data_IF_884459615037
#
_entry.id   IF_884459615037
#
_cell.length_a   1.000
_cell.length_b   1.000
_cell.length_c   1.000
_cell.angle_alpha   90.00
_cell.angle_beta   90.00
_cell.angle_gamma   90.00
#
_symmetry.space_group_name_H-M   'P 1'
#
loop_
_entity.id
_entity.type
_entity.pdbx_description
1 polymer ?
#
# COMPACT_ATOMS: atom_id res chain seq x y z
N UNK A 1 7.15 6.56 12.50
CA UNK A 1 5.78 6.11 12.81
C UNK A 1 6.79 4.21 12.20
N UNK A 2 5.92 3.31 12.97
CA UNK A 2 6.60 1.76 12.38
C UNK A 2 5.87 1.51 11.34
N UNK A 3 6.18 0.75 10.10
CA UNK A 3 5.21 0.42 9.54
C UNK A 3 4.68 -0.96 9.86
N UNK A 4 3.64 -1.47 9.47
CA UNK A 4 2.38 -2.57 9.34
C UNK A 4 3.49 -3.72 8.84
N UNK A 5 3.16 -4.91 9.51
CA UNK A 5 3.79 -5.95 8.89
C UNK A 5 3.82 -6.39 7.34
N UNK A 6 4.52 -6.77 6.81
CA UNK A 6 4.79 -7.02 5.36
C UNK A 6 3.93 -8.79 5.22
N UNK A 7 2.90 -8.66 4.43
CA UNK A 7 2.40 -10.20 3.87
C UNK A 7 3.05 -10.14 2.67
N UNK A 8 4.29 -11.08 2.69
CA UNK A 8 4.70 -11.87 1.37
C UNK A 8 4.37 -12.66 1.02
N UNK A 9 4.25 -12.67 -0.62
CA UNK A 9 3.72 -13.82 -1.20
C UNK A 9 4.91 -14.41 -2.30
N UNK A 10 5.84 -14.57 -1.53
CA UNK A 10 6.97 -14.93 -2.43
C UNK A 10 7.81 -16.24 -1.35
N UNK A 11 8.46 -16.92 -2.04
CA UNK A 11 9.51 -18.28 -1.07
C UNK A 11 10.64 -17.02 -1.25
N UNK A 12 11.48 -17.94 -0.01
CA UNK A 12 12.81 -17.30 0.52
C UNK A 12 13.77 -17.46 -0.93
N UNK A 13 13.52 -18.35 -1.74
CA UNK A 13 14.14 -18.45 -3.18
C UNK A 13 14.20 -17.92 -3.77
N UNK A 14 13.32 -16.58 -4.15
CA UNK A 14 12.77 -15.76 -5.62
C UNK A 14 13.40 -14.44 -4.63
N UNK A 15 13.91 -14.13 -6.05
CA UNK A 15 14.63 -13.11 -5.89
C UNK A 15 14.54 -12.14 -5.48
N UNK A 16 14.32 -11.18 -4.40
CA UNK A 16 13.66 -9.89 -3.91
C UNK A 16 13.98 -8.80 -4.78
N UNK A 17 15.12 -8.61 -5.54
CA UNK A 17 14.99 -7.23 -6.86
C UNK A 17 14.22 -6.97 -7.53
N UNK A 18 13.09 -8.30 -7.78
CA UNK A 18 11.88 -7.67 -8.56
C UNK A 18 10.71 -7.45 -7.67
N UNK A 19 10.54 -7.80 -6.56
CA UNK A 19 9.75 -7.47 -5.41
C UNK A 19 8.99 -6.13 -5.62
N UNK A 20 7.85 -5.94 -5.14
CA UNK A 20 6.82 -5.04 -5.30
C UNK A 20 5.13 -5.18 -4.10
N UNK A 21 5.10 -3.84 -3.78
CA UNK A 21 4.03 -4.21 -2.58
C UNK A 21 2.85 -3.27 -2.94
N UNK A 22 1.97 -4.08 -2.66
CA UNK A 22 0.87 -3.25 -2.34
C UNK A 22 0.29 -2.50 -0.86
N UNK A 23 0.29 -1.17 -0.98
CA UNK A 23 -0.02 -0.85 0.68
C UNK A 23 -1.49 0.15 0.53
N UNK A 24 -1.52 0.06 1.52
CA UNK A 24 -2.78 1.02 1.67
C UNK A 24 -2.69 2.42 3.17
N UNK A 25 -2.78 3.69 2.47
CA UNK A 25 -2.89 4.75 3.72
C UNK A 25 -3.75 5.02 4.26
N UNK A 26 -3.71 5.45 5.38
CA UNK A 26 -4.69 6.35 6.23
C UNK A 26 -4.50 7.99 6.07
N UNK A 27 -5.61 8.13 5.50
CA UNK A 27 -5.60 9.89 5.18
C UNK A 27 -5.63 10.44 6.41
N UNK A 28 -6.10 12.01 6.81
CA UNK A 28 -6.48 12.74 7.95
C UNK A 28 -8.19 12.92 8.26
N UNK A 29 -8.40 12.70 6.70
CA UNK A 29 -10.11 12.95 6.94
C UNK A 29 -10.51 11.20 6.98
N UNK A 30 -9.56 10.03 7.10
CA UNK A 30 -10.17 8.85 7.20
C UNK A 30 -10.15 8.51 6.04
N UNK A 31 -9.93 8.34 5.09
CA UNK A 31 -10.17 8.04 3.83
C UNK A 31 -8.67 7.27 3.75
N UNK A 32 -9.08 6.18 2.70
CA UNK A 32 -8.17 4.95 2.63
C UNK A 32 -7.38 5.07 0.87
N UNK A 33 -5.91 5.48 0.93
CA UNK A 33 -5.66 5.32 -0.52
C UNK A 33 -4.52 3.99 -0.72
N UNK A 34 -4.77 3.30 -1.59
CA UNK A 34 -4.24 1.86 -2.43
C UNK A 34 -3.38 2.32 -3.49
N UNK A 35 -2.04 1.84 -3.76
CA UNK A 35 -1.29 2.00 -4.75
C UNK A 35 0.01 1.13 -4.49
N UNK A 36 0.72 0.92 -5.59
CA UNK A 36 1.77 -0.13 -5.37
C UNK A 36 3.23 0.78 -5.63
N UNK A 37 4.35 -0.03 -5.15
CA UNK A 37 5.43 0.21 -5.30
C UNK A 37 6.71 -0.96 -4.99
N UNK A 38 7.60 -0.82 -5.33
CA UNK A 38 8.93 -1.21 -5.23
C UNK A 38 9.57 -0.91 -3.72
N UNK A 39 9.11 0.27 -2.69
CA UNK A 39 9.91 0.87 -1.47
C UNK A 39 8.62 1.58 -1.49
N UNK A 40 7.72 0.89 -0.41
CA UNK A 40 6.51 1.58 0.46
C UNK A 40 7.53 2.93 1.28
N UNK A 41 8.44 2.67 1.74
CA UNK A 41 8.88 3.83 2.68
C UNK A 41 9.15 5.20 1.76
N UNK A 42 9.63 5.34 0.72
CA UNK A 42 10.00 6.08 -0.16
C UNK A 42 8.74 6.39 -1.10
N UNK A 43 7.97 5.76 -1.03
CA UNK A 43 6.76 6.22 -1.66
C UNK A 43 5.73 6.93 -1.15
N UNK A 44 6.01 6.04 0.30
CA UNK A 44 5.13 7.42 1.76
C UNK A 44 5.50 8.80 1.76
N UNK A 45 6.83 8.68 2.02
CA UNK A 45 7.40 9.92 1.93
C UNK A 45 7.01 10.94 0.98
N UNK A 46 6.78 10.58 -0.36
CA UNK A 46 6.67 11.46 -1.82
C UNK A 46 5.09 11.77 -1.91
N UNK A 47 3.99 10.93 -0.91
CA UNK A 47 2.63 10.92 -0.80
C UNK A 47 2.92 12.23 0.16
N UNK A 48 3.56 12.01 1.58
CA UNK A 48 3.13 12.61 2.37
C UNK A 48 3.90 14.47 2.14
N UNK A 49 5.04 14.35 1.44
CA UNK A 49 5.16 15.49 0.47
C UNK A 49 4.53 16.42 -0.52
N UNK A 50 3.82 15.66 -0.78
CA UNK A 50 3.09 16.67 -1.77
C UNK A 50 3.08 15.75 -3.51
N UNK A 51 4.21 14.72 -3.47
CA UNK A 51 4.78 14.42 -4.69
C UNK A 51 4.78 13.24 -5.10
N UNK A 52 3.46 12.40 -4.36
CA UNK A 52 2.61 11.38 -4.57
C UNK A 52 1.70 11.21 -5.74
N UNK A 53 0.59 10.46 -5.50
CA UNK A 53 -0.46 10.65 -6.25
C UNK A 53 -1.17 12.24 -5.94
N UNK A 54 -2.15 12.45 -7.27
CA UNK A 54 -3.12 13.33 -6.84
C UNK A 54 -4.02 13.57 -5.94
N UNK A 55 -4.66 12.07 -5.58
CA UNK A 55 -5.59 11.91 -4.44
C UNK A 55 -4.92 12.47 -2.89
N UNK A 56 -3.38 11.93 -2.51
CA UNK A 56 -2.86 12.09 -1.58
C UNK A 56 -2.38 13.30 -1.17
N UNK A 57 -2.38 14.62 -2.45
CA UNK A 57 -2.47 15.46 -2.60
C UNK A 57 -3.19 16.58 -1.89
N UNK A 58 -4.64 15.92 -1.81
CA UNK A 58 -5.93 16.62 -1.09
C UNK A 58 -6.34 16.05 -0.29
N UNK A 59 -5.47 14.62 -0.14
CA UNK A 59 -6.33 14.15 1.46
C UNK A 59 -4.80 13.52 1.63
N UNK A 60 -4.27 14.31 3.08
CA UNK A 60 -3.41 14.24 3.54
C UNK A 60 -3.31 12.66 4.24
N UNK A 61 -1.85 11.89 3.61
CA UNK A 61 -1.31 10.71 4.27
C UNK A 61 -1.34 10.79 5.85
N UNK A 62 -1.55 9.92 6.67
CA UNK A 62 -0.91 10.07 7.99
C UNK A 62 -0.01 8.33 8.44
N UNK A 63 -0.67 7.32 8.06
CA UNK A 63 0.56 6.44 7.85
C UNK A 63 -0.11 5.27 7.30
N UNK A 64 0.72 4.67 6.65
CA UNK A 64 0.31 2.69 6.40
C UNK A 64 -0.56 2.32 7.29
N UNK A 65 -1.17 1.38 6.34
CA UNK A 65 -1.87 0.75 7.39
C UNK A 65 -1.84 -1.03 6.79
N UNK A 66 -1.30 -0.91 5.91
CA UNK A 66 -0.99 -2.26 5.10
C UNK A 66 -0.23 -2.41 4.22
N UNK A 67 0.36 -3.44 3.92
CA UNK A 67 1.23 -3.67 2.79
C UNK A 67 1.23 -4.90 2.45
N UNK A 68 0.94 -5.44 1.52
CA UNK A 68 1.62 -6.80 0.94
C UNK A 68 2.60 -6.67 -0.09
N UNK A 69 3.26 -8.14 -0.04
CA UNK A 69 5.09 -7.74 -0.97
C UNK A 69 4.54 -9.06 -1.86
N UNK A 70 5.36 -8.85 -3.47
CA UNK A 70 4.61 -9.77 -4.17
C UNK A 70 6.30 -10.05 -5.40
N UNK A 71 5.96 -11.42 -5.27
CA UNK A 71 7.71 -11.59 -6.12
C UNK A 71 7.75 -10.74 -7.68
N UNK A 72 7.20 -10.02 -8.12
CA UNK A 72 6.60 -9.07 -9.31
C UNK A 72 5.72 -8.16 -9.20
N UNK A 73 6.11 -6.97 -10.30
CA UNK A 73 5.16 -5.50 -10.48
C UNK A 73 4.26 -6.43 -10.77
N UNK A 74 3.75 -7.20 -11.76
CA UNK A 74 2.51 -7.74 -12.41
C UNK A 74 1.71 -7.98 -11.01
N UNK A 75 2.12 -9.18 -10.23
CA UNK A 75 1.34 -9.95 -9.37
C UNK A 75 0.73 -8.61 -8.44
N UNK A 76 1.89 -7.75 -8.01
CA UNK A 76 1.41 -6.37 -6.69
C UNK A 76 0.12 -5.75 -7.73
N UNK A 77 0.53 -5.38 -9.54
CA UNK A 77 -0.27 -4.31 -9.82
C UNK A 77 -2.10 -5.25 -9.89
N UNK A 78 -2.05 -6.38 -10.33
CA UNK A 78 -3.32 -7.11 -9.84
C UNK A 78 -4.03 -6.89 -8.50
N UNK A 79 -2.92 -7.04 -7.66
CA UNK A 79 -3.89 -6.79 -6.21
C UNK A 79 -4.04 -5.93 -6.28
N UNK A 80 -3.00 -4.90 -6.60
CA UNK A 80 -3.93 -3.28 -6.13
C UNK A 80 -4.95 -3.34 -6.87
N UNK A 81 -5.42 -3.51 -7.93
CA UNK A 81 -6.57 -3.40 -9.11
C UNK A 81 -7.69 -4.08 -8.05
N UNK A 82 -7.67 -5.45 -7.58
CA UNK A 82 -8.28 -6.41 -6.68
C UNK A 82 -9.23 -5.42 -5.49
N UNK A 83 -8.16 -4.81 -4.49
CA UNK A 83 -8.28 -4.33 -3.24
C UNK A 83 -8.97 -2.79 -3.35
N UNK A 84 -8.63 -2.64 -5.01
CA UNK A 84 -9.31 -0.37 -4.78
C UNK A 84 -10.83 -1.30 -5.35
N UNK A 85 -11.35 -2.34 -5.76
CA UNK A 85 -12.63 -2.73 -6.04
C UNK A 85 -13.38 -3.03 -4.60
N UNK A 86 -12.66 -3.34 -3.90
CA UNK A 86 -13.05 -3.34 -2.32
C UNK A 86 -14.20 -2.27 -1.67
N UNK A 87 -14.56 -3.05 -0.98
CA UNK A 87 -15.87 -1.47 -0.35
C UNK A 87 -15.16 -1.00 0.67
N UNK A 88 -15.36 0.54 1.37
CA UNK A 88 -14.64 0.95 2.48
C UNK A 88 -14.83 -0.08 3.37
N UNK A 89 -15.73 -0.93 3.87
CA UNK A 89 -15.64 -1.82 5.04
C UNK A 89 -14.67 -3.18 4.88
N UNK A 90 -14.92 -3.60 3.80
CA UNK A 90 -13.79 -4.81 3.41
C UNK A 90 -12.38 -4.39 3.49
N UNK A 91 -12.15 -3.01 2.81
CA UNK A 91 -10.65 -2.11 3.39
C UNK A 91 -10.17 -2.05 4.69
N UNK A 92 -11.52 -1.66 5.31
CA UNK A 92 -10.98 -1.55 6.66
C UNK A 92 -10.68 -2.57 7.39
N UNK A 93 -11.50 -4.15 6.82
CA UNK A 93 -10.95 -4.98 7.99
C UNK A 93 -9.56 -5.91 7.08
N UNK A 94 -9.40 -5.53 6.05
CA UNK A 94 -8.38 -5.64 5.36
C UNK A 94 -6.96 -5.06 5.99
N UNK A 95 -7.18 -4.14 6.66
CA UNK A 95 -6.17 -3.25 7.32
C UNK A 95 -6.20 -3.27 8.48
N UNK A 96 -7.25 -4.18 9.02
CA UNK A 96 -7.57 -3.86 11.04
C UNK A 96 -8.04 -2.58 11.79
N UNK A 97 -8.66 -2.30 10.79
CA UNK A 97 -8.86 -0.68 11.11
C UNK A 97 -10.65 -0.66 11.40
N UNK A 98 -10.78 -2.25 11.64
CA UNK A 98 -12.44 -2.16 12.58
C UNK A 98 -12.81 -1.47 13.67
#
# INVERSE_FOLDING_TARGET
MPLPRVKRRWSVREKMADAAYVYVLLCEDGSLYTGWTTDVEKRFAAHSSGRGARYTRAHRPVRVVYQEGFATKREAMRREAAVKRLSRAEKQRLCGLE
#
